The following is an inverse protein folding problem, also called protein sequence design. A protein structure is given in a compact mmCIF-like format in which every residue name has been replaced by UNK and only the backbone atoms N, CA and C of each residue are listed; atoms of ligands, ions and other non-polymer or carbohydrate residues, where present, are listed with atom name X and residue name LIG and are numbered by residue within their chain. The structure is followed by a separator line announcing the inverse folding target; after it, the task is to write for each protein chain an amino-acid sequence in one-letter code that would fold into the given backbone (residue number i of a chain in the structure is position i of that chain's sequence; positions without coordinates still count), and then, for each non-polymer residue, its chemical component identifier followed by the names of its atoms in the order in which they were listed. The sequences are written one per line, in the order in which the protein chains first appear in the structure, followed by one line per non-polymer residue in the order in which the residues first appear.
data_IF_458814483437
#
_entry.id   IF_458814483437
#
_cell.length_a   1.000
_cell.length_b   1.000
_cell.length_c   1.000
_cell.angle_alpha   90.00
_cell.angle_beta   90.00
_cell.angle_gamma   90.00
#
_symmetry.space_group_name_H-M   'P 1'
#
loop_
_entity.id
_entity.type
_entity.pdbx_description
1 polymer ?
#
# COMPACT_ATOMS: atom_id res chain seq x y z
N UNK A 1 -5.43 7.44 -0.62
CA UNK A 1 -5.85 6.35 0.44
C UNK A 1 -7.36 5.98 0.06
N UNK A 2 -7.19 4.35 -0.75
CA UNK A 2 -7.85 3.59 -0.84
C UNK A 2 -9.27 2.91 0.74
N UNK A 3 -10.20 3.04 0.69
CA UNK A 3 -10.67 2.47 1.73
C UNK A 3 -12.09 1.64 1.78
N UNK A 4 -12.32 1.01 1.36
CA UNK A 4 -14.17 0.10 1.11
C UNK A 4 -13.98 -0.74 2.27
N UNK A 5 -15.56 -0.15 2.30
CA UNK A 5 -16.38 -1.10 3.54
C UNK A 5 -16.26 -2.51 4.02
N UNK A 6 -16.49 -3.34 2.46
CA UNK A 6 -16.14 -4.81 2.63
C UNK A 6 -15.16 -5.53 2.40
N UNK A 7 -14.41 -6.04 3.99
CA UNK A 7 -13.53 -7.11 3.48
C UNK A 7 -13.61 -8.56 4.21
N UNK A 8 -13.21 -9.12 3.49
CA UNK A 8 -14.12 -10.92 3.13
C UNK A 8 -13.12 -11.51 4.76
N UNK A 9 -12.00 -11.17 5.05
CA UNK A 9 -11.14 -11.59 6.27
C UNK A 9 -11.64 -11.01 7.69
N UNK A 10 -11.58 -9.44 7.86
CA UNK A 10 -12.04 -8.56 8.89
C UNK A 10 -13.34 -8.01 8.68
N UNK A 11 -14.06 -8.27 9.38
CA UNK A 11 -15.67 -7.03 8.86
C UNK A 11 -15.37 -5.80 9.49
N UNK A 12 -15.59 -5.06 8.36
CA UNK A 12 -14.97 -3.58 8.18
C UNK A 12 -13.88 -3.41 8.71
N UNK A 13 -12.56 -3.86 8.32
CA UNK A 13 -11.72 -3.58 8.08
C UNK A 13 -11.18 -2.39 8.43
N UNK A 14 -10.72 -1.62 7.89
CA UNK A 14 -10.98 0.20 8.00
C UNK A 14 -11.04 0.92 9.18
N UNK A 15 -12.15 0.39 9.98
CA UNK A 15 -12.95 0.81 10.81
C UNK A 15 -12.59 -0.07 12.14
N UNK A 16 -11.71 -1.47 12.31
CA UNK A 16 -11.20 -1.56 13.29
C UNK A 16 -11.01 -1.33 14.14
N UNK A 17 -10.61 -0.97 15.20
CA UNK A 17 -9.32 -0.28 16.17
C UNK A 17 -8.77 -1.02 16.97
N UNK A 18 -7.27 -0.36 16.49
CA UNK A 18 -5.78 -0.55 17.08
C UNK A 18 -5.73 0.28 18.02
N UNK A 19 -5.49 -0.28 19.60
CA UNK A 19 -5.68 1.14 20.36
C UNK A 19 -6.74 1.24 20.62
N UNK A 20 -6.79 3.10 20.37
CA UNK A 20 -7.98 3.91 20.63
C UNK A 20 -8.00 4.60 19.28
N UNK A 21 -7.66 4.04 18.28
CA UNK A 21 -7.76 4.51 17.05
C UNK A 21 -8.16 3.83 16.01
N UNK A 22 -9.52 4.08 15.05
CA UNK A 22 -9.76 3.21 13.71
C UNK A 22 -8.16 3.53 13.07
N UNK A 23 -8.26 1.87 11.93
CA UNK A 23 -6.78 1.88 11.57
C UNK A 23 -6.79 2.55 10.33
N UNK A 24 -8.06 3.43 9.46
CA UNK A 24 -7.58 4.44 8.76
C UNK A 24 -7.16 5.64 8.94
N UNK A 25 -7.55 5.82 10.35
CA UNK A 25 -6.22 6.90 10.61
C UNK A 25 -5.09 7.11 11.01
N UNK A 26 -4.66 6.00 11.21
CA UNK A 26 -3.18 5.97 11.22
C UNK A 26 -2.74 5.89 9.49
N UNK A 27 -2.98 5.84 8.90
CA UNK A 27 -2.88 6.30 7.41
C UNK A 27 -2.80 7.82 7.08
N UNK A 28 -4.16 7.92 7.55
CA UNK A 28 -4.56 9.41 6.64
C UNK A 28 -3.89 10.40 8.11
N UNK A 29 -3.56 10.36 9.05
CA UNK A 29 -2.40 11.32 10.08
C UNK A 29 -1.31 11.12 9.55
N UNK A 30 -0.48 9.87 9.32
CA UNK A 30 0.74 9.96 8.27
C UNK A 30 1.07 10.73 6.94
N UNK A 31 -0.19 10.50 6.08
CA UNK A 31 -0.32 11.74 5.41
C UNK A 31 -0.17 12.75 5.30
N UNK A 32 -1.52 13.48 6.26
CA UNK A 32 -1.51 14.71 6.73
C UNK A 32 0.22 15.10 7.15
N UNK A 33 0.67 14.37 8.15
CA UNK A 33 2.13 14.59 8.53
C UNK A 33 3.04 14.83 7.34
N UNK A 34 2.92 14.29 6.61
CA UNK A 34 4.00 14.53 5.77
C UNK A 34 4.03 15.78 4.15
N UNK A 35 4.83 16.53 4.68
CA UNK A 35 5.27 18.22 4.13
C UNK A 35 4.80 17.78 2.53
N UNK A 36 5.81 16.70 1.80
CA UNK A 36 5.39 16.63 0.31
C UNK A 36 4.31 15.90 -0.47
N UNK A 37 3.12 15.78 0.12
CA UNK A 37 2.09 15.22 -0.07
C UNK A 37 1.19 16.86 -0.06
N UNK A 38 1.22 17.29 -1.13
CA UNK A 38 0.33 18.61 -1.84
C UNK A 38 -1.25 18.10 -1.29
N UNK A 39 -1.57 17.11 -1.96
CA UNK A 39 -3.07 17.00 -1.83
C UNK A 39 -3.46 15.37 -1.33
N UNK A 40 -4.06 15.20 -0.07
CA UNK A 40 -4.57 13.43 0.07
C UNK A 40 -5.84 13.50 -0.90
N UNK A 41 -5.93 12.55 -1.02
CA UNK A 41 -7.38 11.78 -1.57
C UNK A 41 -7.50 10.45 -0.84
N UNK A 42 -8.96 10.90 -0.73
CA UNK A 42 -9.45 9.20 -0.09
C UNK A 42 -10.69 8.77 -0.86
N UNK A 43 -10.44 7.51 -1.44
CA UNK A 43 -11.66 6.90 -1.94
C UNK A 43 -12.42 6.07 -1.09
N UNK A 44 -13.68 5.88 -1.01
CA UNK A 44 -14.29 5.28 -0.21
C UNK A 44 -15.31 5.38 0.00
N UNK A 45 -16.36 4.02 0.01
CA UNK A 45 -18.07 3.59 0.03
C UNK A 45 -18.30 3.36 1.79
N UNK A 46 -17.54 4.03 2.67
CA UNK A 46 -17.76 3.87 4.41
C UNK A 46 -18.37 5.18 4.18
N UNK A 47 -19.53 5.70 4.89
CA UNK A 47 -20.15 6.26 4.97
C UNK A 47 -19.76 7.62 6.33
N UNK A 48 -19.07 6.89 7.36
CA UNK A 48 -18.48 7.24 8.27
C UNK A 48 -16.99 8.07 8.11
N UNK A 49 -16.68 7.35 6.83
CA UNK A 49 -15.25 8.46 6.56
C UNK A 49 -15.46 9.51 5.00
N UNK A 50 -16.23 9.47 4.57
CA UNK A 50 -17.16 10.74 3.90
C UNK A 50 -16.81 11.90 4.62
N UNK A 51 -16.08 12.84 5.01
CA UNK A 51 -16.24 14.24 5.31
C UNK A 51 -15.96 15.33 4.71
N UNK A 52 -16.68 16.40 4.87
CA UNK A 52 -16.52 18.00 4.28
C UNK A 52 -15.15 18.18 3.59
N UNK A 53 -14.69 18.32 2.15
CA UNK A 53 -13.40 18.22 1.41
C UNK A 53 -12.88 19.76 2.00
N UNK A 54 -11.16 19.69 2.55
CA UNK A 54 -10.70 21.07 2.19
C UNK A 54 -9.63 21.10 0.87
N UNK A 55 -8.86 22.09 1.40
CA UNK A 55 -7.92 22.41 0.57
C UNK A 55 -7.21 21.48 0.09
N UNK A 56 -6.40 20.60 1.12
CA UNK A 56 -5.49 19.54 1.49
C UNK A 56 -6.10 17.95 1.02
N UNK A 57 -6.99 17.97 1.74
CA UNK A 57 -8.01 17.29 1.79
C UNK A 57 -9.34 16.71 1.38
N UNK A 58 -9.51 15.33 0.41
CA UNK A 58 -10.27 15.32 -0.72
C UNK A 58 -11.11 14.20 -0.42
N UNK A 59 -12.50 13.97 0.09
CA UNK A 59 -13.01 12.94 -0.29
C UNK A 59 -13.60 12.24 -0.97
N UNK A 60 -13.49 11.27 -1.77
CA UNK A 60 -14.50 10.67 -3.14
C UNK A 60 -15.53 9.35 -2.59
N UNK A 61 -16.42 9.77 -3.08
CA UNK A 61 -17.45 8.63 -2.55
C UNK A 61 -17.31 7.37 -4.01
N UNK A 62 -16.57 6.03 -3.66
CA UNK A 62 -16.26 5.21 -4.45
C UNK A 62 -17.75 4.55 -4.85
N UNK A 63 -18.15 4.31 -6.45
CA UNK A 63 -19.38 3.98 -6.74
C UNK A 63 -19.47 2.70 -6.08
N UNK A 64 -20.61 1.84 -5.98
CA UNK A 64 -20.69 0.62 -5.53
C UNK A 64 -20.14 -0.66 -6.82
N UNK A 65 -20.55 -0.38 -7.51
CA UNK A 65 -19.56 -1.03 -9.16
C UNK A 65 -18.05 -1.08 -8.83
N UNK A 66 -17.04 -0.50 -8.38
CA UNK A 66 -15.96 -0.29 -7.67
C UNK A 66 -15.59 -0.77 -5.92
N UNK A 67 -16.46 -1.47 -5.79
CA UNK A 67 -16.54 -1.67 -4.13
C UNK A 67 -16.56 -3.32 -4.11
N UNK A 68 -16.54 -3.55 -5.35
CA UNK A 68 -16.67 -5.42 -5.41
C UNK A 68 -15.65 -6.26 -5.34
N UNK A 69 -15.41 -7.31 -4.85
CA UNK A 69 -14.15 -8.23 -4.23
C UNK A 69 -13.71 -8.64 -5.80
N UNK A 70 -13.87 -8.50 -6.90
CA UNK A 70 -13.03 -8.73 -8.36
C UNK A 70 -12.38 -7.19 -8.72
N UNK A 71 -13.03 -6.19 -7.72
CA UNK A 71 -12.27 -4.42 -8.69
C UNK A 71 -10.89 -4.74 -8.11
N UNK A 72 -10.01 -4.23 -8.95
CA UNK A 72 -8.97 -4.03 -8.26
C UNK A 72 -8.33 -3.01 -8.15
N UNK A 73 -7.45 -2.47 -7.31
CA UNK A 73 -7.12 -1.10 -6.45
C UNK A 73 -6.48 -0.36 -7.66
N UNK A 74 -6.26 -0.68 -8.87
CA UNK A 74 -6.39 0.32 -9.78
C UNK A 74 -7.60 0.52 -10.60
N UNK A 75 -8.46 0.19 -10.65
CA UNK A 75 -9.73 0.22 -11.26
C UNK A 75 -10.30 2.06 -10.23
N UNK A 76 -10.32 1.66 -8.87
CA UNK A 76 -9.85 2.67 -8.12
C UNK A 76 -9.40 4.11 -8.41
N UNK A 77 -8.19 4.04 -8.17
CA UNK A 77 -7.23 5.02 -8.72
C UNK A 77 -7.57 5.43 -10.17
N UNK A 78 -8.18 4.61 -11.33
CA UNK A 78 -8.44 5.14 -12.51
C UNK A 78 -9.53 6.09 -12.23
N UNK A 79 -10.76 6.00 -11.32
CA UNK A 79 -12.22 6.47 -11.02
C UNK A 79 -11.98 8.27 -10.14
N UNK A 80 -10.57 8.01 -9.24
CA UNK A 80 -9.73 8.89 -8.58
C UNK A 80 -9.69 10.08 -9.63
N UNK A 81 -8.55 9.57 -10.48
CA UNK A 81 -7.61 10.51 -11.61
C UNK A 81 -8.84 11.14 -12.42
N UNK A 82 -9.51 10.36 -12.73
CA UNK A 82 -10.96 10.90 -13.41
C UNK A 82 -12.05 11.92 -12.73
N UNK A 83 -11.72 11.90 -11.40
CA UNK A 83 -12.67 12.57 -10.42
C UNK A 83 -12.02 13.66 -10.12
N UNK A 84 -10.73 13.85 -10.01
CA UNK A 84 -9.75 14.72 -9.77
C UNK A 84 -9.39 15.97 -10.96
N UNK A 85 -8.81 15.25 -11.97
CA UNK A 85 -9.27 15.94 -13.20
C UNK A 85 -10.39 17.02 -13.68
N UNK A 86 -11.69 16.36 -13.38
CA UNK A 86 -13.04 17.07 -13.37
C UNK A 86 -13.04 17.91 -12.63
N UNK A 87 -12.77 17.78 -11.08
CA UNK A 87 -12.92 18.83 -10.04
C UNK A 87 -11.91 20.06 -9.79
N UNK A 88 -10.93 19.40 -10.08
CA UNK A 88 -9.57 20.09 -9.66
C UNK A 88 -8.94 20.80 -10.66
N UNK A 89 -8.98 20.94 -11.90
CA UNK A 89 -7.81 21.02 -13.01
C UNK A 89 -6.87 20.75 -12.80
N UNK A 90 -6.50 20.52 -11.85
CA UNK A 90 -4.84 20.52 -11.34
C UNK A 90 -4.10 18.95 -12.20
N UNK A 91 -2.57 19.60 -12.76
CA UNK A 91 -2.01 18.62 -13.56
C UNK A 91 -1.34 17.98 -11.92
N UNK A 92 -1.14 16.84 -11.92
CA UNK A 92 -0.73 15.46 -10.84
C UNK A 92 0.42 15.04 -11.92
N UNK A 93 1.85 15.09 -11.59
CA UNK A 93 2.55 14.16 -11.97
C UNK A 93 2.76 12.99 -11.41
N UNK A 94 2.57 12.99 -9.94
CA UNK A 94 2.58 11.36 -9.31
C UNK A 94 1.72 11.19 -8.26
N UNK A 95 1.45 9.51 -8.36
CA UNK A 95 0.64 9.09 -7.33
C UNK A 95 1.35 8.57 -5.92
N UNK A 96 1.07 8.38 -4.91
CA UNK A 96 1.06 8.06 -3.97
C UNK A 96 0.02 7.05 -3.41
N UNK A 97 -0.31 5.64 -3.37
CA UNK A 97 -0.84 4.90 -2.81
C UNK A 97 -0.35 4.91 -1.48
N UNK A 98 -1.09 4.80 -0.42
CA UNK A 98 -0.92 4.52 1.11
C UNK A 98 -1.88 3.67 1.55
N UNK A 99 -1.98 2.48 1.60
CA UNK A 99 -2.85 1.53 1.94
C UNK A 99 -2.93 1.31 3.65
N UNK A 100 -4.35 1.39 3.93
CA UNK A 100 -4.81 1.64 5.49
C UNK A 100 -4.20 0.53 6.23
N UNK A 101 -3.92 -0.98 5.72
CA UNK A 101 -4.03 -2.28 5.75
C UNK A 101 -2.36 -1.83 6.59
N UNK A 102 -1.79 -1.05 6.75
CA UNK A 102 -0.18 -0.62 6.93
C UNK A 102 0.00 0.50 7.76
N UNK A 103 -1.08 0.11 9.27
CA UNK A 103 -1.24 1.45 10.06
C UNK A 103 0.39 1.66 11.03
N UNK A 104 1.23 1.25 10.79
CA UNK A 104 2.72 1.41 11.37
C UNK A 104 3.30 2.42 10.45
N UNK A 105 3.14 2.06 9.37
CA UNK A 105 4.22 3.04 8.43
C UNK A 105 3.58 4.53 9.00
N UNK A 106 4.66 5.16 9.05
CA UNK A 106 4.83 6.84 9.40
C UNK A 106 4.59 7.89 8.50
N UNK A 107 5.01 9.15 8.79
CA UNK A 107 5.26 9.90 7.56
C UNK A 107 6.58 10.32 7.51
N UNK A 108 7.59 9.65 8.06
CA UNK A 108 9.20 9.79 7.86
C UNK A 108 9.28 8.55 7.07
N UNK A 109 8.34 7.69 6.47
CA UNK A 109 8.89 6.36 5.74
C UNK A 109 8.16 6.89 4.57
N UNK A 110 7.04 7.57 4.81
CA UNK A 110 6.81 8.38 3.44
C UNK A 110 7.55 9.21 3.02
N UNK A 111 7.75 10.29 3.21
CA UNK A 111 9.03 10.95 3.55
C UNK A 111 10.14 10.76 2.32
N UNK A 112 10.99 9.60 2.93
CA UNK A 112 11.76 8.60 2.68
C UNK A 112 11.75 8.33 1.33
N UNK A 113 10.40 7.99 1.56
CA UNK A 113 9.83 6.62 -0.19
C UNK A 113 9.97 7.73 -1.01
N UNK A 114 9.64 9.20 -0.93
CA UNK A 114 9.33 9.94 -1.92
C UNK A 114 10.74 10.57 -2.43
N UNK A 115 11.65 10.78 -1.55
CA UNK A 115 12.93 11.33 -2.03
C UNK A 115 13.62 10.61 -2.91
N UNK A 116 13.05 8.91 -2.05
CA UNK A 116 14.28 7.56 -2.89
C UNK A 116 13.89 7.82 -4.29
N UNK A 117 12.51 7.66 -4.31
CA UNK A 117 11.93 7.53 -6.01
C UNK A 117 12.36 8.74 -7.02
N UNK A 118 12.09 10.09 -6.21
CA UNK A 118 12.34 11.23 -7.19
C UNK A 118 13.76 11.06 -7.42
N UNK A 119 15.06 10.45 -6.34
CA UNK A 119 16.65 10.36 -6.55
C UNK A 119 16.85 9.71 -7.76
N UNK A 120 16.16 8.27 -7.51
CA UNK A 120 16.44 7.39 -8.88
C UNK A 120 15.84 7.15 -10.00
N UNK A 121 14.80 8.53 -10.21
CA UNK A 121 14.31 8.79 -11.18
C UNK A 121 13.51 7.15 -11.69
N UNK A 122 12.50 6.90 -10.72
CA UNK A 122 11.82 5.42 -11.07
C UNK A 122 10.58 5.70 -11.94
N UNK A 123 10.42 5.13 -12.60
CA UNK A 123 8.70 5.10 -13.12
C UNK A 123 7.14 4.89 -12.37
N UNK A 124 7.96 3.74 -11.24
CA UNK A 124 7.15 3.40 -9.82
C UNK A 124 8.00 2.38 -9.13
N UNK A 125 7.35 2.89 -8.42
CA UNK A 125 8.24 1.92 -7.03
C UNK A 125 6.88 1.45 -5.98
N UNK A 126 8.11 0.25 -5.05
CA UNK A 126 7.11 -0.29 -4.06
C UNK A 126 7.72 0.10 -2.69
N UNK A 127 7.16 -0.57 -1.62
CA UNK A 127 7.90 -0.66 -0.48
C UNK A 127 8.17 -2.04 -0.56
N UNK A 128 9.05 -2.61 0.37
CA UNK A 128 9.44 -3.87 0.97
C UNK A 128 9.91 -4.01 2.65
N UNK A 129 10.13 -5.05 2.94
CA UNK A 129 11.24 -5.54 3.82
C UNK A 129 12.20 -6.36 3.52
N UNK A 130 12.95 -6.76 4.19
CA UNK A 130 14.16 -8.31 4.26
C UNK A 130 13.81 -9.09 5.01
N UNK A 131 13.28 -10.00 4.53
CA UNK A 131 13.50 -11.48 5.58
C UNK A 131 14.44 -12.80 4.91
N UNK A 132 14.31 -13.62 5.84
CA UNK A 132 15.09 -15.08 5.31
C UNK A 132 13.89 -15.95 5.69
N UNK A 133 13.99 -16.43 4.33
CA UNK A 133 12.55 -17.12 4.72
C UNK A 133 13.43 -18.56 3.64
N UNK A 134 12.50 -20.20 3.87
CA UNK A 134 13.02 -21.38 3.70
C UNK A 134 11.62 -21.02 2.56
N UNK A 135 11.40 -20.96 0.93
CA UNK A 135 10.05 -20.64 0.48
C UNK A 135 10.14 -22.50 -0.63
N UNK A 136 9.40 -22.97 -0.68
CA UNK A 136 8.85 -24.13 -1.46
C UNK A 136 7.96 -23.84 -2.27
N UNK A 137 7.79 -24.50 -3.39
CA UNK A 137 7.00 -24.62 -4.22
C UNK A 137 6.76 -25.90 -4.61
N UNK A 138 5.14 -26.52 -4.15
CA UNK A 138 4.56 -27.65 -5.20
C UNK A 138 4.35 -27.56 -6.87
N UNK A 139 4.86 -28.57 -6.83
CA UNK A 139 4.73 -28.40 -8.88
C UNK A 139 5.11 -30.23 -9.47
N UNK A 140 3.90 -30.46 -9.93
CA UNK A 140 4.53 -31.43 -10.44
C UNK A 140 4.46 -32.93 -9.60
N UNK A 141 3.46 -33.31 -8.57
CA UNK A 141 3.28 -33.37 -6.83
C UNK A 141 4.56 -33.54 -6.58
N UNK A 142 5.39 -33.03 -6.35
CA UNK A 142 6.58 -32.67 -5.48
C UNK A 142 6.71 -31.23 -5.84
N UNK A 143 7.80 -31.60 -3.78
CA UNK A 143 8.16 -30.12 -3.17
C UNK A 143 9.45 -29.61 -4.10
N UNK A 144 9.29 -28.46 -4.07
CA UNK A 144 10.54 -28.03 -4.80
C UNK A 144 11.33 -26.46 -4.32
N UNK A 145 12.53 -26.38 -3.47
CA UNK A 145 12.83 -25.03 -2.63
C UNK A 145 12.96 -24.04 -3.72
N UNK A 146 12.97 -22.37 -3.67
CA UNK A 146 12.73 -22.38 -4.06
C UNK A 146 13.98 -21.03 -3.53
N UNK A 147 14.47 -20.63 -2.56
CA UNK A 147 15.26 -19.70 -2.00
C UNK A 147 16.68 -20.46 -1.82
N UNK A 148 16.70 -21.73 -1.78
CA UNK A 148 17.96 -22.43 -1.50
C UNK A 148 18.15 -23.88 -2.28
N UNK A 149 19.40 -24.44 -2.56
CA UNK A 149 19.71 -25.80 -3.18
C UNK A 149 19.88 -26.83 -1.85
N UNK A 150 19.21 -27.80 -2.04
CA UNK A 150 19.30 -29.45 -1.47
C UNK A 150 20.32 -29.41 -0.81
N UNK A 151 21.33 -29.63 -1.85
CA UNK A 151 22.77 -30.56 -1.58
C UNK A 151 23.75 -29.30 -1.22
N UNK A 152 23.63 -28.02 -0.80
CA UNK A 152 24.39 -27.04 -0.22
C UNK A 152 23.58 -26.15 0.70
N UNK A 153 22.43 -26.48 1.90
CA UNK A 153 21.98 -25.95 2.70
C UNK A 153 22.64 -25.09 3.33
N UNK A 154 22.00 -23.70 3.31
CA UNK A 154 23.18 -22.83 4.41
C UNK A 154 22.89 -22.93 5.58
N UNK A 155 23.66 -21.97 6.58
CA UNK A 155 22.49 -21.47 7.88
C UNK A 155 21.60 -20.24 7.21
N UNK A 156 20.75 -19.72 8.27
CA UNK A 156 19.34 -18.62 8.16
C UNK A 156 20.60 -17.64 7.78
N UNK A 157 21.80 -17.49 8.77
CA UNK A 157 22.34 -16.27 8.49
C UNK A 157 23.34 -16.32 7.17
N UNK A 158 23.66 -16.76 6.71
CA UNK A 158 24.97 -17.27 5.46
C UNK A 158 23.46 -17.14 4.27
N UNK A 159 22.12 -17.14 4.69
CA UNK A 159 21.43 -16.88 3.60
C UNK A 159 21.35 -15.58 2.81
N UNK A 160 20.98 -15.48 1.72
CA UNK A 160 20.55 -14.39 0.74
C UNK A 160 19.11 -13.84 1.43
N UNK A 161 18.83 -12.74 1.71
CA UNK A 161 17.35 -11.75 2.35
C UNK A 161 16.50 -12.22 1.30
N UNK A 162 15.60 -12.23 1.44
CA UNK A 162 14.69 -12.21 0.25
C UNK A 162 13.66 -10.41 0.10
N UNK A 163 13.67 -10.23 -1.05
CA UNK A 163 12.62 -9.01 -0.61
C UNK A 163 10.96 -8.92 -0.78
N UNK A 164 10.45 -8.64 0.67
CA UNK A 164 8.97 -9.09 0.76
C UNK A 164 8.16 -7.66 0.27
N UNK A 165 7.40 -7.66 -0.65
CA UNK A 165 6.52 -6.51 -1.21
C UNK A 165 5.56 -6.37 0.50
N UNK A 166 5.04 -5.20 1.03
CA UNK A 166 4.45 -4.85 1.87
C UNK A 166 3.07 -4.13 2.25
N UNK A 167 2.82 -4.02 0.72
CA UNK A 167 1.64 -3.05 0.85
C UNK A 167 1.28 -1.36 0.91
N UNK A 168 2.45 -1.68 1.75
CA UNK A 168 2.56 -0.28 2.54
C UNK A 168 2.53 1.23 1.33
N UNK A 169 3.26 1.23 0.36
CA UNK A 169 3.66 2.51 -0.02
C UNK A 169 3.49 2.18 -1.77
N UNK A 170 2.71 2.64 -2.10
CA UNK A 170 3.38 2.32 -4.31
C UNK A 170 3.49 4.21 -4.69
N UNK A 171 4.09 4.29 -5.42
CA UNK A 171 4.53 5.73 -5.98
C UNK A 171 4.94 5.37 -7.43
N UNK A 172 4.28 6.13 -8.29
CA UNK A 172 4.15 6.05 -9.66
C UNK A 172 3.81 7.31 -10.39
N UNK A 173 4.17 7.68 -11.62
CA UNK A 173 3.83 8.93 -12.59
C UNK A 173 2.53 8.40 -13.16
N UNK A 174 1.23 9.31 -13.13
CA UNK A 174 0.22 9.60 -13.77
C UNK A 174 0.29 8.96 -15.09
N UNK A 175 1.06 9.83 -15.69
CA UNK A 175 1.18 9.47 -17.60
C UNK A 175 1.46 8.16 -17.41
N UNK A 176 2.59 7.32 -16.99
CA UNK A 176 2.70 5.91 -17.67
C UNK A 176 1.79 5.12 -16.66
N UNK A 177 1.12 5.46 -15.85
CA UNK A 177 0.10 4.42 -15.15
C UNK A 177 -0.95 4.73 -16.05
N UNK A 178 -1.51 5.39 -16.80
CA UNK A 178 -2.45 5.65 -18.08
C UNK A 178 -2.55 4.76 -18.88
N UNK A 179 -1.04 4.70 -19.18
CA UNK A 179 -0.80 4.02 -20.54
C UNK A 179 -0.66 2.12 -20.32
N UNK A 180 0.26 1.78 -19.02
CA UNK A 180 0.63 0.30 -18.27
C UNK A 180 -0.67 0.17 -18.09
N UNK A 181 -1.82 0.65 -16.98
CA UNK A 181 -2.83 0.30 -16.44
C UNK A 181 -2.85 -0.68 -15.21
N UNK A 182 -1.33 -0.41 -14.62
CA UNK A 182 -0.33 -1.13 -13.51
C UNK A 182 0.11 -0.38 -12.75
N UNK A 183 0.36 -0.83 -11.90
CA UNK A 183 1.08 0.15 -10.82
C UNK A 183 2.60 0.09 -10.65
N UNK A 184 2.92 -1.53 -11.03
CA UNK A 184 4.68 -0.94 -11.45
C UNK A 184 4.83 -1.30 -12.65
N UNK A 185 5.66 -0.69 -13.45
CA UNK A 185 6.34 -0.39 -14.87
C UNK A 185 7.46 0.21 -14.93
N UNK A 186 8.02 0.07 -15.97
CA UNK A 186 9.09 0.54 -16.47
C UNK A 186 10.09 0.45 -15.40
N UNK A 187 11.16 1.57 -14.94
CA UNK A 187 11.88 1.48 -14.25
C UNK A 187 11.19 1.20 -12.93
N UNK A 188 11.29 0.22 -12.17
CA UNK A 188 11.03 0.22 -10.95
C UNK A 188 11.94 0.28 -9.70
N UNK A 189 11.55 0.96 -8.31
CA UNK A 189 12.21 1.23 -7.02
C UNK A 189 11.78 0.54 -6.23
N UNK A 190 12.28 -0.26 -5.19
CA UNK A 190 12.28 -0.95 -4.10
C UNK A 190 12.75 0.00 -2.96
N UNK A 191 11.66 0.73 -2.52
CA UNK A 191 11.94 1.02 -1.03
C UNK A 191 11.61 0.30 0.20
N UNK A 192 12.86 0.15 1.01
CA UNK A 192 13.16 -1.22 2.25
C UNK A 192 12.90 -0.15 3.09
N UNK A 193 11.54 -0.65 3.88
CA UNK A 193 11.44 -0.38 5.11
C UNK A 193 11.50 -1.61 6.19
N UNK A 194 11.80 -1.18 7.79
CA UNK A 194 11.54 -1.84 8.88
C UNK A 194 10.37 -2.71 8.98
N UNK A 195 10.97 -3.70 9.67
CA UNK A 195 10.06 -5.10 10.04
C UNK A 195 8.98 -4.45 10.47
N UNK A 196 8.66 -3.33 11.69
CA UNK A 196 8.19 -3.04 12.14
C UNK A 196 6.53 -2.17 11.24
N UNK A 197 7.52 -1.40 10.40
CA UNK A 197 6.62 -0.53 9.38
C UNK A 197 5.66 -1.08 8.36
N UNK A 198 6.13 -2.52 7.95
CA UNK A 198 6.18 -3.44 7.19
C UNK A 198 4.96 -4.25 7.24
N UNK A 199 4.40 -4.19 8.94
CA UNK A 199 3.20 -4.75 9.08
C UNK A 199 1.71 -4.52 8.39
N UNK A 200 1.75 -5.14 7.90
CA UNK A 200 0.12 -5.23 6.83
C UNK A 200 -0.77 -6.35 7.50
N UNK A 201 -1.81 -5.57 7.74
CA UNK A 201 -3.28 -6.42 9.06
C UNK A 201 -4.17 -7.22 7.70
N UNK A 202 -3.78 -7.99 7.12
CA UNK A 202 -5.12 -8.72 6.53
C UNK A 202 -6.26 -9.70 7.37
N UNK A 203 -5.72 -10.49 8.29
CA UNK A 203 -6.78 -11.24 9.05
C UNK A 203 -6.33 -10.95 10.50
N UNK A 204 -7.40 -11.34 11.67
CA UNK A 204 -7.56 -11.65 12.94
C UNK A 204 -6.06 -11.90 13.72
N UNK A 205 -5.53 -12.77 12.98
CA UNK A 205 -3.56 -12.62 13.51
C UNK A 205 -3.30 -11.61 13.63
N UNK A 206 -3.26 -11.29 12.61
CA UNK A 206 -2.32 -9.73 12.05
C UNK A 206 -3.23 -8.42 13.54
N UNK A 207 -4.31 -8.54 13.44
CA UNK A 207 -4.95 -7.48 14.00
C UNK A 207 -4.70 -7.88 16.04
N UNK A 208 -4.21 -9.03 16.05
CA UNK A 208 -4.14 -9.02 17.32
C UNK A 208 -2.58 -8.92 17.95
N UNK A 209 -1.81 -9.30 16.73
CA UNK A 209 -0.37 -8.93 16.65
C UNK A 209 -0.45 -7.47 16.70
N UNK A 210 -1.23 -6.62 16.34
CA UNK A 210 -0.97 -5.08 15.90
C UNK A 210 -1.76 -4.58 17.15
N UNK A 211 -2.37 -5.14 18.04
CA UNK A 211 -3.12 -4.57 18.96
C UNK A 211 -1.98 -4.33 20.08
N UNK A 212 -0.75 -5.40 20.23
CA UNK A 212 -0.06 -5.48 21.42
C UNK A 212 1.30 -5.31 21.12
N UNK A 213 1.45 -4.28 19.64
CA UNK A 213 2.06 -3.59 19.32
C UNK A 213 2.47 -2.25 19.55
#
# INVERSE_FOLDING_TARGET
IPARKNSKRIKRKNLVKIKNKKMFYYTLEAAKKTKEIKKIVTTTDIKELLKKNTKRLIYIKRPKQLTRDHCSTESAIFHVIKCIKQIMKLEIENIIILQPTSPFRNSKDITAAIKFFEKGKYDSLFSAFEDKMSIWKFKNKNYNPITYNLKKRKREQDSKSLIIENGAIYIFSIKKFLLHKVRLFGKIGCFLMNKKSSIEIDDDFDLHLAKNI
#
